data_IF_004730117928
#
_entry.id   IF_004730117928
#
_cell.length_a   1.000
_cell.length_b   1.000
_cell.length_c   1.000
_cell.angle_alpha   90.00
_cell.angle_beta   90.00
_cell.angle_gamma   90.00
#
_symmetry.space_group_name_H-M   'P 1'
#
loop_
_entity.id
_entity.type
_entity.pdbx_description
1 polymer ?
#
# COMPACT_ATOMS: atom_id res chain seq x y z
N UNK A 1 -19.90 10.47 11.16
CA UNK A 1 -18.47 11.18 11.12
C UNK A 1 -18.62 12.30 11.89
N UNK A 2 -17.04 12.70 12.28
CA UNK A 2 -17.13 14.33 13.36
C UNK A 2 -17.84 15.39 12.32
N UNK A 3 -18.16 15.82 12.87
CA UNK A 3 -19.06 17.29 11.87
C UNK A 3 -17.62 17.52 11.30
N UNK A 4 -17.87 18.69 10.00
CA UNK A 4 -16.85 19.82 9.58
C UNK A 4 -16.56 20.66 10.80
N UNK A 5 -17.90 21.31 11.12
CA UNK A 5 -17.68 22.59 12.12
C UNK A 5 -17.03 22.15 13.73
N UNK A 6 -17.28 20.63 13.86
CA UNK A 6 -16.68 20.10 14.98
C UNK A 6 -14.82 20.38 14.79
N UNK A 7 -14.51 19.79 13.86
CA UNK A 7 -12.77 19.79 13.27
C UNK A 7 -12.35 21.35 13.10
N UNK A 8 -13.23 22.43 12.59
CA UNK A 8 -12.71 23.38 12.73
C UNK A 8 -12.54 24.07 13.96
N UNK A 9 -13.52 23.65 14.90
CA UNK A 9 -13.82 24.00 16.26
C UNK A 9 -12.55 23.46 16.79
N UNK A 10 -11.70 21.85 16.83
CA UNK A 10 -10.82 21.55 17.03
C UNK A 10 -9.52 22.49 16.95
N UNK A 11 -9.18 22.00 15.33
CA UNK A 11 -8.33 22.95 14.48
C UNK A 11 -7.85 24.71 15.22
N UNK A 12 -9.20 24.67 16.08
CA UNK A 12 -9.29 26.49 16.24
C UNK A 12 -8.34 26.54 17.35
N UNK A 13 -8.31 25.70 18.57
CA UNK A 13 -7.97 25.60 19.67
C UNK A 13 -6.84 24.76 20.01
N UNK A 14 -6.45 24.07 18.87
CA UNK A 14 -4.80 23.09 19.30
C UNK A 14 -3.88 24.14 19.13
N UNK A 15 -2.75 23.60 20.56
CA UNK A 15 -1.42 24.13 20.25
C UNK A 15 -0.32 22.86 20.27
N UNK A 16 0.31 22.81 19.17
CA UNK A 16 1.47 21.79 19.07
C UNK A 16 2.07 21.68 20.17
N UNK A 17 2.53 22.49 21.10
CA UNK A 17 3.28 22.82 22.32
C UNK A 17 2.86 21.96 23.41
N UNK A 18 1.42 22.47 23.58
CA UNK A 18 0.86 21.48 24.55
C UNK A 18 0.71 20.05 24.11
N UNK A 19 0.27 19.40 22.90
CA UNK A 19 0.25 18.43 22.76
C UNK A 19 1.78 17.43 22.38
N UNK A 20 2.06 17.89 21.69
CA UNK A 20 3.81 17.04 21.70
C UNK A 20 4.45 17.05 23.50
N UNK A 21 4.37 18.52 23.95
CA UNK A 21 5.02 18.35 25.12
C UNK A 21 3.68 17.94 26.55
N UNK A 22 2.95 17.15 25.78
CA UNK A 22 2.86 15.70 26.77
C UNK A 22 3.49 14.49 26.53
N UNK A 23 4.02 14.44 25.67
CA UNK A 23 5.14 13.20 25.20
C UNK A 23 6.10 13.65 24.87
N UNK A 24 6.85 14.87 24.72
CA UNK A 24 8.46 14.82 24.67
C UNK A 24 8.57 16.07 25.44
N UNK A 25 9.90 15.82 25.86
CA UNK A 25 10.05 16.87 27.53
C UNK A 25 11.09 18.20 25.86
N UNK A 26 10.06 19.27 25.52
CA UNK A 26 10.23 20.19 25.20
C UNK A 26 11.37 21.47 25.80
N UNK A 27 12.63 21.66 25.02
CA UNK A 27 13.14 22.95 25.49
C UNK A 27 13.02 24.19 24.75
N UNK A 28 13.19 25.19 25.29
CA UNK A 28 12.32 26.66 24.00
C UNK A 28 14.22 26.99 23.65
N UNK A 29 13.92 27.39 22.27
CA UNK A 29 15.07 27.76 21.76
C UNK A 29 15.03 28.62 20.63
N UNK A 30 15.13 29.96 20.60
CA UNK A 30 14.24 30.67 20.10
C UNK A 30 12.82 31.05 20.35
N UNK A 31 12.66 31.02 18.39
CA UNK A 31 10.88 31.36 18.35
C UNK A 31 10.55 29.67 18.40
N UNK A 32 11.11 28.52 18.63
CA UNK A 32 10.84 26.88 18.51
C UNK A 32 11.39 26.78 19.91
N UNK A 33 10.44 25.32 19.99
CA UNK A 33 11.38 23.96 21.00
C UNK A 33 12.20 23.15 20.62
N UNK A 34 12.72 22.44 21.14
CA UNK A 34 13.72 21.54 20.75
C UNK A 34 13.18 20.27 21.85
N UNK A 35 13.08 19.00 21.32
CA UNK A 35 13.46 18.00 22.05
C UNK A 35 14.56 16.49 21.91
N UNK A 36 14.40 15.78 22.12
CA UNK A 36 14.63 14.35 21.55
C UNK A 36 13.18 13.88 20.90
N UNK A 37 13.90 12.99 19.69
CA UNK A 37 13.24 12.43 19.03
C UNK A 37 12.19 11.57 19.56
N UNK A 38 10.81 10.96 18.95
CA UNK A 38 10.29 10.41 20.13
C UNK A 38 10.21 8.86 18.91
N UNK A 39 10.58 9.40 17.41
CA UNK A 39 10.64 7.96 16.52
C UNK A 39 11.58 7.64 16.21
N UNK A 40 12.86 8.05 16.38
CA UNK A 40 13.99 7.85 16.67
C UNK A 40 14.41 7.87 17.51
N UNK A 41 15.54 6.76 18.35
CA UNK A 41 16.94 6.83 19.01
C UNK A 41 17.96 7.81 18.25
N UNK A 42 17.98 8.71 19.81
CA UNK A 42 18.81 10.07 19.33
C UNK A 42 19.77 10.30 20.49
N UNK A 43 20.92 11.05 20.67
CA UNK A 43 21.79 11.16 21.65
C UNK A 43 21.73 12.82 22.29
N UNK A 44 21.58 13.56 20.86
CA UNK A 44 21.71 15.40 21.00
C UNK A 44 19.76 15.31 20.13
N UNK A 45 19.11 16.45 21.12
CA UNK A 45 17.92 17.27 20.20
C UNK A 45 17.95 17.46 18.52
N UNK A 46 17.19 16.76 18.03
CA UNK A 46 16.53 17.26 16.50
C UNK A 46 15.49 17.47 16.02
N UNK A 47 14.50 17.56 17.22
CA UNK A 47 13.45 17.09 16.88
C UNK A 47 12.74 18.83 17.58
N UNK A 48 12.47 19.30 16.09
CA UNK A 48 12.06 20.91 16.36
C UNK A 48 10.20 21.00 16.25
N UNK A 49 9.61 22.08 17.36
CA UNK A 49 8.55 22.18 16.88
C UNK A 49 8.36 23.82 17.10
N UNK A 50 7.38 24.54 16.13
CA UNK A 50 7.36 25.60 15.66
C UNK A 50 6.15 25.81 15.82
N UNK A 51 5.81 26.91 16.71
CA UNK A 51 4.07 27.50 17.47
C UNK A 51 3.87 27.61 16.31
N UNK A 52 4.73 29.04 15.85
CA UNK A 52 4.20 30.05 14.54
C UNK A 52 3.60 29.31 13.20
N UNK A 53 3.51 28.00 12.97
CA UNK A 53 4.25 27.21 12.00
C UNK A 53 2.84 25.93 12.24
N UNK A 54 2.71 25.74 13.51
CA UNK A 54 1.96 24.46 13.99
C UNK A 54 2.66 23.45 13.62
N UNK A 55 3.61 23.39 13.23
CA UNK A 55 4.06 21.77 12.94
C UNK A 55 5.49 20.94 13.78
N UNK A 56 5.73 20.47 13.85
CA UNK A 56 6.86 19.88 14.02
C UNK A 56 8.11 19.46 12.77
N UNK A 57 9.06 19.07 13.06
CA UNK A 57 10.20 18.08 12.62
C UNK A 57 11.28 18.03 13.01
N UNK A 58 11.46 16.52 12.56
CA UNK A 58 13.02 16.24 12.75
C UNK A 58 14.12 16.07 11.89
N UNK A 59 15.14 17.12 12.18
CA UNK A 59 16.58 16.75 11.23
C UNK A 59 16.92 15.84 11.33
N UNK A 60 16.82 14.56 12.17
CA UNK A 60 17.71 13.28 12.21
C UNK A 60 17.11 12.55 11.25
N UNK A 61 15.63 12.08 11.67
CA UNK A 61 14.76 11.23 10.74
C UNK A 61 14.00 11.49 9.54
N UNK A 62 13.74 13.25 9.48
CA UNK A 62 12.96 13.25 8.12
C UNK A 62 11.39 13.66 8.84
N UNK A 63 11.10 13.01 9.81
CA UNK A 63 9.32 13.46 9.96
C UNK A 63 9.00 14.74 10.15
N UNK A 64 7.84 14.88 9.77
CA UNK A 64 7.35 16.04 10.29
C UNK A 64 5.73 16.09 10.32
N UNK A 65 4.94 17.04 10.65
CA UNK A 65 3.54 16.73 10.56
C UNK A 65 3.13 18.29 11.30
N UNK A 66 1.76 18.13 11.42
CA UNK A 66 0.74 18.89 12.56
C UNK A 66 0.60 18.13 13.65
N UNK A 67 -0.12 18.64 14.75
CA UNK A 67 -0.45 17.90 16.42
C UNK A 67 -1.36 16.88 15.39
N UNK A 68 -2.55 16.53 15.00
CA UNK A 68 -3.39 15.21 13.97
C UNK A 68 -1.96 14.45 13.87
N UNK A 69 -1.60 14.68 12.99
CA UNK A 69 0.02 13.71 12.21
C UNK A 69 1.07 13.49 13.36
N UNK A 70 1.05 14.48 14.57
CA UNK A 70 2.04 13.53 15.65
C UNK A 70 1.24 12.88 16.66
N UNK A 71 -0.23 12.77 16.75
CA UNK A 71 -0.77 11.75 17.13
C UNK A 71 -1.13 10.24 16.62
N UNK A 72 -1.20 10.61 14.95
CA UNK A 72 -1.11 9.40 14.42
C UNK A 72 -0.13 8.68 14.20
N UNK A 73 1.07 9.43 14.27
CA UNK A 73 2.64 8.98 13.92
C UNK A 73 2.89 8.10 15.42
N UNK A 74 2.61 9.04 16.60
CA UNK A 74 3.41 8.74 18.27
C UNK A 74 1.93 7.98 18.61
N UNK A 75 0.95 7.77 19.16
CA UNK A 75 -0.05 7.11 19.13
C UNK A 75 -0.43 5.71 18.62
N UNK A 76 -0.36 5.94 17.11
CA UNK A 76 -0.82 4.86 16.21
C UNK A 76 -2.40 4.88 16.50
N UNK A 77 -2.96 6.31 16.54
CA UNK A 77 -4.54 6.79 16.40
C UNK A 77 -4.76 6.61 14.84
N UNK A 78 -6.12 6.16 14.68
CA UNK A 78 -6.57 7.08 13.20
C UNK A 78 -6.90 8.31 13.00
N UNK A 79 -6.59 8.67 12.39
CA UNK A 79 -7.28 10.61 12.03
C UNK A 79 -8.72 10.89 12.86
N UNK A 80 -9.58 9.89 13.16
CA UNK A 80 -10.67 10.20 13.73
C UNK A 80 -10.67 9.82 15.53
N UNK A 81 -9.82 8.99 16.23
CA UNK A 81 -9.30 8.67 17.33
C UNK A 81 -8.45 9.96 17.59
N UNK A 82 -7.68 10.54 16.59
CA UNK A 82 -6.74 11.78 17.27
C UNK A 82 -7.59 13.32 17.26
N UNK A 83 -8.60 13.07 16.35
CA UNK A 83 -10.00 14.15 17.08
C UNK A 83 -10.23 14.41 17.70
N UNK A 84 -10.97 12.68 18.32
CA UNK A 84 -11.44 12.40 19.70
C UNK A 84 -10.94 12.82 20.75
N UNK A 85 -9.41 12.82 20.91
CA UNK A 85 -8.63 13.16 21.97
C UNK A 85 -8.20 14.17 22.10
N UNK A 86 -8.23 15.02 20.86
CA UNK A 86 -8.13 16.51 20.86
C UNK A 86 -9.08 17.16 20.91
N UNK A 87 -10.47 16.67 20.47
CA UNK A 87 -11.88 17.08 21.02
C UNK A 87 -11.76 16.93 22.83
N UNK A 88 -11.65 15.83 23.24
CA UNK A 88 -11.57 15.25 24.83
C UNK A 88 -11.02 16.70 25.40
N UNK A 89 -9.41 16.61 25.28
CA UNK A 89 -8.82 17.92 25.58
C UNK A 89 -8.91 19.42 25.74
N UNK A 90 -9.18 19.39 25.02
CA UNK A 90 -9.65 20.92 24.48
C UNK A 90 -11.24 21.48 24.78
N UNK A 91 -11.77 20.08 25.50
CA UNK A 91 -13.33 20.81 25.85
C UNK A 91 -14.36 20.78 24.71
N UNK A 92 -13.95 20.19 23.50
CA UNK A 92 -14.73 20.62 22.29
C UNK A 92 -15.66 19.59 22.20
N UNK A 93 -17.38 19.73 22.35
CA UNK A 93 -18.31 18.65 22.00
C UNK A 93 -18.52 18.18 20.39
N UNK A 94 -18.40 16.79 20.44
CA UNK A 94 -18.34 16.18 19.35
C UNK A 94 -19.68 15.76 18.53
N UNK A 95 -20.00 17.16 17.77
CA UNK A 95 -21.32 16.92 17.37
C UNK A 95 -20.51 15.81 16.05
N UNK A 96 -21.38 14.89 15.81
CA UNK A 96 -21.64 13.25 14.89
C UNK A 96 -22.53 13.96 13.71
N UNK A 97 -22.16 14.21 12.48
CA UNK A 97 -23.07 14.25 11.38
C UNK A 97 -24.13 12.55 11.54
N UNK A 98 -24.85 12.45 11.19
CA UNK A 98 -25.83 11.51 11.07
C UNK A 98 -25.27 10.61 9.55
N UNK A 99 -24.50 9.67 10.16
CA UNK A 99 -24.08 8.61 8.90
C UNK A 99 -25.61 7.96 8.01
N UNK A 100 -25.85 8.27 6.76
CA UNK A 100 -26.98 7.70 6.07
C UNK A 100 -26.78 6.49 6.16
N UNK A 101 -28.00 5.87 6.12
CA UNK A 101 -27.97 4.12 6.08
C UNK A 101 -27.16 3.31 5.37
N UNK A 102 -27.18 4.13 3.89
CA UNK A 102 -26.22 3.80 2.88
C UNK A 102 -24.73 3.99 3.27
N UNK A 103 -23.97 4.90 3.34
CA UNK A 103 -23.13 4.95 4.14
C UNK A 103 -22.54 4.26 5.41
N UNK A 104 -23.23 4.00 6.30
CA UNK A 104 -23.24 3.19 7.61
C UNK A 104 -23.10 1.47 6.79
N UNK A 105 -23.77 0.63 5.84
CA UNK A 105 -23.56 -0.12 4.87
C UNK A 105 -22.21 -0.16 4.04
N UNK A 106 -21.64 0.46 3.45
CA UNK A 106 -20.61 0.57 2.74
C UNK A 106 -19.69 0.59 3.81
N UNK A 107 -19.93 1.27 4.73
CA UNK A 107 -18.43 1.09 5.54
C UNK A 107 -18.35 -0.44 6.83
N UNK A 108 -19.69 -0.68 6.91
CA UNK A 108 -19.73 -2.06 7.14
C UNK A 108 -19.11 -3.23 6.30
N UNK A 109 -19.44 -2.93 4.89
CA UNK A 109 -19.04 -4.13 3.42
C UNK A 109 -17.04 -3.60 3.49
N UNK A 110 -17.00 -2.62 3.79
CA UNK A 110 -15.39 -2.28 3.63
C UNK A 110 -14.64 -2.94 4.86
N UNK A 111 -15.28 -2.57 5.93
CA UNK A 111 -14.68 -3.64 7.32
C UNK A 111 -14.68 -4.84 6.98
N UNK A 112 -15.87 -5.49 6.14
CA UNK A 112 -15.66 -6.74 6.14
C UNK A 112 -15.10 -7.35 4.68
N UNK A 113 -14.40 -6.85 3.94
CA UNK A 113 -14.37 -6.83 2.59
C UNK A 113 -12.55 -6.76 3.24
N UNK A 114 -12.48 -5.98 4.35
CA UNK A 114 -10.89 -5.61 4.82
C UNK A 114 -10.32 -7.29 5.76
N UNK A 115 -10.99 -7.55 6.53
CA UNK A 115 -11.28 -8.77 7.33
C UNK A 115 -10.75 -10.07 6.27
N UNK A 116 -11.44 -10.15 5.62
CA UNK A 116 -11.44 -11.53 4.28
C UNK A 116 -10.52 -11.25 3.76
N UNK A 117 -9.88 -10.12 3.44
CA UNK A 117 -8.77 -9.83 2.73
C UNK A 117 -7.40 -10.11 3.49
N UNK A 118 -7.60 -10.13 4.41
CA UNK A 118 -6.46 -10.26 5.77
C UNK A 118 -6.87 -12.02 5.61
N UNK A 119 -7.59 -12.27 5.90
CA UNK A 119 -7.60 -14.17 6.44
C UNK A 119 -7.27 -14.81 4.84
N UNK A 120 -7.48 -14.28 3.52
CA UNK A 120 -7.29 -14.72 2.77
C UNK A 120 -5.96 -14.55 2.20
N UNK A 121 -4.87 -13.19 2.66
CA UNK A 121 -3.57 -13.10 2.37
C UNK A 121 -2.92 -14.01 3.30
N UNK A 122 -3.47 -14.67 4.58
CA UNK A 122 -2.50 -15.24 5.71
C UNK A 122 -3.04 -17.20 5.44
N UNK A 123 -4.32 -17.28 4.92
CA UNK A 123 -4.30 -18.80 4.19
C UNK A 123 -3.10 -18.70 2.86
N UNK A 124 -3.09 -18.06 2.20
CA UNK A 124 -2.50 -18.20 0.48
C UNK A 124 -1.11 -17.97 1.11
N UNK A 125 -0.16 -17.58 1.86
CA UNK A 125 0.85 -17.13 2.43
C UNK A 125 1.24 -18.37 3.12
N UNK A 126 0.42 -19.29 4.08
CA UNK A 126 0.69 -20.29 4.40
C UNK A 126 0.50 -21.37 3.99
N UNK A 127 -0.30 -21.39 3.06
CA UNK A 127 -0.30 -22.25 1.90
C UNK A 127 0.90 -22.83 1.04
N UNK A 128 1.63 -21.67 0.79
CA UNK A 128 2.90 -21.37 0.27
C UNK A 128 3.79 -22.02 0.84
N UNK A 129 4.13 -21.32 2.23
CA UNK A 129 5.31 -21.83 2.89
C UNK A 129 5.38 -23.18 4.10
N UNK A 130 3.69 -23.71 4.10
CA UNK A 130 3.92 -24.92 4.84
C UNK A 130 2.86 -26.08 4.42
N UNK A 131 2.80 -25.73 3.15
CA UNK A 131 2.08 -27.05 2.91
C UNK A 131 2.91 -28.08 1.90
N UNK A 132 2.92 -29.40 1.62
CA UNK A 132 3.27 -30.09 0.35
C UNK A 132 3.61 -29.36 -1.23
N UNK A 133 2.03 -28.90 -1.25
CA UNK A 133 1.67 -28.69 -3.07
C UNK A 133 2.50 -27.38 -3.13
N UNK A 134 1.99 -26.48 -1.80
CA UNK A 134 2.51 -24.63 -2.15
C UNK A 134 4.67 -24.93 -1.86
N UNK A 135 4.97 -25.64 -1.75
CA UNK A 135 6.54 -25.79 -1.45
C UNK A 135 6.83 -26.57 -2.84
N UNK A 136 6.37 -27.86 -3.42
CA UNK A 136 6.86 -28.33 -4.87
C UNK A 136 6.23 -27.28 -5.73
N UNK A 137 5.24 -26.54 -5.95
CA UNK A 137 4.45 -25.63 -6.62
C UNK A 137 4.96 -24.41 -6.72
N UNK A 138 4.46 -23.70 -5.92
CA UNK A 138 4.57 -22.52 -5.85
C UNK A 138 5.74 -21.93 -5.19
N UNK A 139 6.53 -22.61 -4.13
CA UNK A 139 7.71 -21.82 -3.69
C UNK A 139 8.78 -22.03 -4.49
N UNK A 140 8.53 -23.15 -5.46
CA UNK A 140 9.70 -24.17 -6.16
C UNK A 140 9.75 -22.95 -7.77
N UNK A 141 8.72 -22.46 -7.51
CA UNK A 141 8.37 -21.65 -9.36
C UNK A 141 8.83 -20.58 -8.67
N UNK A 142 8.73 -19.83 -7.39
CA UNK A 142 9.19 -18.53 -7.22
C UNK A 142 10.82 -18.66 -6.94
N UNK A 143 11.51 -19.89 -6.65
CA UNK A 143 12.75 -20.03 -6.37
C UNK A 143 13.52 -20.06 -7.68
N UNK A 144 12.55 -20.80 -8.92
CA UNK A 144 13.29 -20.78 -10.04
C UNK A 144 13.35 -19.53 -10.63
N UNK A 145 12.43 -18.75 -10.37
CA UNK A 145 12.14 -17.21 -10.93
C UNK A 145 13.53 -16.23 -9.89
N UNK A 146 14.30 -16.83 -8.87
CA UNK A 146 15.68 -16.41 -8.29
C UNK A 146 14.92 -15.82 -6.94
N UNK A 147 13.58 -15.53 -7.06
CA UNK A 147 12.97 -15.10 -5.65
C UNK A 147 13.66 -15.75 -4.41
N UNK A 148 14.23 -14.85 -3.55
CA UNK A 148 14.63 -15.40 -2.04
C UNK A 148 13.20 -15.42 -1.37
N UNK A 149 13.43 -16.76 -0.22
CA UNK A 149 12.67 -16.68 1.00
C UNK A 149 11.88 -15.28 1.68
N UNK A 150 12.97 -14.15 1.84
CA UNK A 150 13.10 -13.49 2.53
C UNK A 150 11.97 -12.30 2.05
N UNK A 151 12.08 -12.06 0.89
CA UNK A 151 11.82 -10.85 0.02
C UNK A 151 9.89 -11.80 -0.26
N UNK A 152 9.77 -13.04 -0.69
CA UNK A 152 8.62 -13.60 -0.66
C UNK A 152 7.59 -13.24 0.70
N UNK A 153 8.27 -13.43 1.90
CA UNK A 153 7.97 -13.35 2.85
C UNK A 153 7.64 -11.88 3.01
N UNK A 154 8.82 -10.45 2.96
CA UNK A 154 8.54 -9.27 2.88
C UNK A 154 7.26 -9.16 2.35
N UNK A 155 6.77 -9.31 0.99
CA UNK A 155 5.71 -8.90 -0.02
C UNK A 155 4.38 -9.77 0.56
N UNK A 156 4.70 -10.75 1.07
CA UNK A 156 3.60 -11.77 1.59
C UNK A 156 2.56 -12.40 0.78
N UNK A 157 3.94 -12.88 -0.45
CA UNK A 157 3.14 -13.30 -1.48
C UNK A 157 2.51 -14.77 -1.24
N UNK A 158 1.76 -15.31 -1.86
CA UNK A 158 1.55 -16.51 -1.47
C UNK A 158 0.89 -17.55 -2.43
N UNK A 159 0.28 -18.64 -2.36
CA UNK A 159 -0.11 -19.33 -3.74
C UNK A 159 -1.22 -20.20 -3.01
N UNK A 160 -2.44 -20.23 -3.91
CA UNK A 160 -3.99 -20.47 -4.32
C UNK A 160 -3.55 -21.92 -4.17
N UNK A 161 -4.13 -22.95 -4.03
CA UNK A 161 -4.05 -24.39 -4.19
C UNK A 161 -4.48 -24.43 -5.86
N UNK A 162 -4.35 -25.54 -6.70
CA UNK A 162 -5.19 -26.21 -7.71
C UNK A 162 -6.46 -26.34 -8.13
N UNK A 163 -6.89 -27.25 -6.24
CA UNK A 163 -8.37 -27.96 -6.13
C UNK A 163 -9.33 -26.62 -6.32
N UNK A 164 -10.32 -26.83 -6.67
CA UNK A 164 -11.55 -26.06 -7.83
C UNK A 164 -11.73 -25.26 -6.17
N UNK A 165 -11.95 -25.35 -5.00
CA UNK A 165 -12.81 -24.50 -3.56
C UNK A 165 -11.80 -24.86 -2.60
N UNK A 166 -10.58 -24.64 -2.28
CA UNK A 166 -9.44 -25.08 -1.28
C UNK A 166 -9.66 -23.57 -0.31
N UNK A 167 -9.67 -22.20 -0.77
CA UNK A 167 -10.12 -21.30 -0.47
C UNK A 167 -11.27 -20.58 0.44
N UNK A 168 -12.72 -21.20 -1.11
CA UNK A 168 -13.61 -20.88 -0.74
C UNK A 168 -14.52 -22.29 0.83
N UNK A 169 -13.56 -23.33 0.82
CA UNK A 169 -14.41 -24.16 2.06
C UNK A 169 -13.17 -23.61 3.38
N UNK A 170 -12.14 -23.35 3.16
CA UNK A 170 -11.44 -23.00 4.23
C UNK A 170 -12.86 -21.82 4.95
N UNK A 171 -12.69 -20.46 3.95
CA UNK A 171 -13.55 -19.53 4.21
C UNK A 171 -14.94 -19.63 5.02
N UNK A 172 -15.64 -20.53 4.45
CA UNK A 172 -16.90 -21.15 4.81
C UNK A 172 -16.74 -22.16 6.36
N UNK A 173 -16.30 -22.64 6.64
CA UNK A 173 -15.91 -22.86 7.20
C UNK A 173 -15.43 -22.24 8.34
N UNK A 174 -14.94 -20.97 8.15
CA UNK A 174 -14.57 -19.93 9.34
C UNK A 174 -15.62 -18.58 9.01
N UNK A 175 -16.93 -19.25 8.78
CA UNK A 175 -18.33 -18.67 8.77
C UNK A 175 -17.87 -17.20 7.92
N UNK A 176 -17.16 -17.24 6.89
CA UNK A 176 -17.36 -15.88 5.99
C UNK A 176 -18.74 -16.11 5.25
N UNK A 177 -19.24 -14.85 4.92
CA UNK A 177 -20.55 -14.97 4.10
C UNK A 177 -20.24 -14.83 2.72
N UNK A 178 -20.73 -16.16 1.66
CA UNK A 178 -20.06 -16.23 0.80
C UNK A 178 -20.69 -14.58 -0.31
N UNK A 179 -21.47 -14.04 0.04
CA UNK A 179 -21.64 -12.56 -0.88
C UNK A 179 -20.78 -11.95 -0.92
N UNK A 180 -20.24 -11.67 0.54
CA UNK A 180 -19.04 -10.91 0.63
C UNK A 180 -17.41 -11.54 -0.06
N UNK A 181 -17.74 -12.73 0.09
CA UNK A 181 -16.46 -13.35 -0.79
C UNK A 181 -16.42 -13.57 -2.18
N UNK A 182 -17.54 -13.37 -2.92
CA UNK A 182 -17.95 -13.07 -4.22
C UNK A 182 -17.25 -11.74 -4.20
N UNK A 183 -17.91 -10.46 -3.20
CA UNK A 183 -17.57 -8.82 -3.71
C UNK A 183 -16.12 -8.87 -3.59
N UNK A 184 -15.32 -10.06 -2.43
CA UNK A 184 -13.67 -9.36 -2.81
C UNK A 184 -13.49 -10.60 -3.96
N UNK A 185 -13.83 -10.97 -4.89
CA UNK A 185 -13.48 -11.39 -6.23
C UNK A 185 -12.37 -12.42 -5.41
N UNK A 186 -12.43 -13.54 -4.47
CA UNK A 186 -11.71 -14.20 -4.05
C UNK A 186 -12.54 -15.41 -4.54
N UNK A 187 -13.89 -15.51 -4.71
CA UNK A 187 -14.57 -16.50 -5.21
C UNK A 187 -15.85 -16.19 -6.22
N UNK A 188 -15.99 -17.31 -6.68
CA UNK A 188 -16.92 -17.43 -7.31
C UNK A 188 -18.13 -18.18 -7.22
N UNK A 189 -19.59 -18.56 -7.98
CA UNK A 189 -20.57 -19.04 -6.97
C UNK A 189 -20.78 -20.18 -8.63
N UNK A 190 -20.64 -21.02 -8.75
CA UNK A 190 -20.97 -21.95 -9.93
C UNK A 190 -21.68 -23.24 -9.61
N UNK A 191 -22.58 -23.37 -10.27
CA UNK A 191 -23.75 -24.70 -9.85
C UNK A 191 -24.13 -24.58 -8.04
N UNK A 192 -24.40 -23.34 -7.52
CA UNK A 192 -24.69 -23.29 -6.16
C UNK A 192 -23.64 -23.37 -5.54
N UNK A 193 -22.30 -23.62 -5.93
CA UNK A 193 -21.13 -23.56 -4.98
C UNK A 193 -20.39 -22.86 -5.13
N UNK A 194 -19.93 -22.37 -3.79
CA UNK A 194 -18.46 -21.56 -4.11
C UNK A 194 -17.42 -22.23 -4.86
N UNK A 195 -16.75 -21.58 -5.55
CA UNK A 195 -15.41 -21.75 -6.11
C UNK A 195 -14.22 -21.03 -6.12
N UNK A 196 -12.66 -21.08 -6.18
CA UNK A 196 -11.95 -20.39 -6.06
C UNK A 196 -11.50 -19.08 -7.23
N UNK A 197 -11.29 -18.28 -7.42
CA UNK A 197 -11.00 -17.46 -8.48
C UNK A 197 -9.55 -17.59 -9.08
N UNK A 198 -9.00 -17.57 -7.92
CA UNK A 198 -7.50 -17.48 -8.32
C UNK A 198 -6.55 -18.91 -8.37
N UNK A 199 -7.36 -20.16 -8.30
CA UNK A 199 -6.72 -20.90 -8.36
C UNK A 199 -5.78 -21.31 -9.17
N UNK A 200 -4.39 -22.21 -8.70
CA UNK A 200 -3.21 -22.36 -9.34
C UNK A 200 -2.36 -21.31 -9.91
N UNK A 201 -2.81 -20.22 -8.94
CA UNK A 201 -1.79 -19.06 -8.84
C UNK A 201 -0.83 -18.60 -8.02
N UNK A 202 0.01 -17.62 -8.60
CA UNK A 202 0.88 -17.35 -7.07
C UNK A 202 -0.27 -16.06 -6.85
N UNK A 203 -0.15 -15.56 -5.74
CA UNK A 203 -0.86 -14.38 -5.02
C UNK A 203 0.27 -13.49 -4.71
N UNK A 204 -0.44 -12.30 -5.22
CA UNK A 204 0.36 -10.74 -4.62
C UNK A 204 -0.23 -9.99 -4.01
N UNK A 205 -0.45 -10.22 -2.88
CA UNK A 205 -1.18 -9.35 -2.23
C UNK A 205 -1.43 -7.07 -2.16
N UNK A 206 -1.76 -6.74 -2.44
CA UNK A 206 -1.59 -5.30 -2.93
C UNK A 206 -2.53 -4.86 -1.38
N UNK A 207 -1.63 -3.22 -0.93
CA UNK A 207 -1.49 -2.82 0.67
C UNK A 207 -2.22 -1.70 -0.05
N UNK A 208 -2.77 -0.95 1.05
CA UNK A 208 -2.69 -0.09 1.00
C UNK A 208 -1.73 0.76 1.93
N UNK A 209 -1.24 2.21 2.26
CA UNK A 209 -0.41 3.61 2.47
C UNK A 209 -0.51 2.85 4.20
N UNK A 210 -1.47 2.36 4.75
CA UNK A 210 -1.04 1.52 6.09
C UNK A 210 -0.83 0.23 6.46
N UNK A 211 -0.52 -0.67 5.30
CA UNK A 211 -0.22 -2.43 5.16
C UNK A 211 -1.59 -3.34 5.38
N UNK A 212 -2.87 -2.42 5.41
CA UNK A 212 -3.46 -3.57 4.81
C UNK A 212 -3.93 -4.20 3.41
N UNK A 213 -4.28 -5.09 3.76
CA UNK A 213 -4.32 -5.87 2.07
C UNK A 213 -5.92 -5.08 1.47
N UNK A 214 -5.94 -4.22 0.24
CA UNK A 214 -6.96 -4.37 -0.33
C UNK A 214 -7.54 -5.16 -1.79
N UNK A 215 -6.84 -6.12 -1.96
CA UNK A 215 -6.96 -6.96 -2.69
C UNK A 215 -5.55 -7.88 -3.26
N UNK A 216 -5.84 -8.41 -4.80
CA UNK A 216 -4.73 -9.12 -5.09
C UNK A 216 -4.57 -9.28 -6.68
N UNK A 217 -3.40 -9.08 -6.82
CA UNK A 217 -2.84 -9.84 -7.86
C UNK A 217 -2.30 -11.44 -8.51
N UNK A 218 -3.24 -11.77 -9.44
CA UNK A 218 -2.78 -13.73 -9.42
C UNK A 218 -2.30 -13.92 -10.62
N UNK A 219 -1.00 -14.65 -10.53
CA UNK A 219 -0.30 -14.84 -11.56
C UNK A 219 -0.23 -16.29 -12.30
N UNK A 220 -0.32 -16.60 -13.65
CA UNK A 220 -1.08 -18.19 -13.74
C UNK A 220 1.23 -18.56 -13.57
N UNK A 221 1.04 -20.02 -13.00
CA UNK A 221 2.01 -20.29 -13.42
C UNK A 221 2.81 -20.90 -14.76
N UNK A 222 1.99 -21.66 -15.36
CA UNK A 222 1.99 -22.60 -16.62
C UNK A 222 1.20 -21.44 -18.16
N UNK A 223 2.26 -21.52 -18.95
CA UNK A 223 1.39 -20.56 -19.75
C UNK A 223 0.54 -21.09 -20.62
N UNK A 224 -1.07 -20.43 -20.84
CA UNK A 224 -2.24 -20.96 -20.65
C UNK A 224 -3.02 -20.35 -21.91
N UNK A 225 -3.16 -20.56 -23.27
CA UNK A 225 -3.45 -19.84 -24.18
C UNK A 225 -5.01 -19.49 -23.80
N UNK A 226 -5.62 -20.08 -23.00
CA UNK A 226 -6.94 -19.60 -22.95
C UNK A 226 -7.15 -18.60 -21.24
N UNK A 227 -5.98 -18.40 -20.69
CA UNK A 227 -6.44 -17.90 -19.51
C UNK A 227 -5.41 -16.87 -19.18
N UNK A 228 -5.89 -15.45 -18.88
CA UNK A 228 -5.17 -14.46 -18.70
C UNK A 228 -3.61 -14.65 -17.68
N UNK A 229 -2.74 -14.13 -18.48
CA UNK A 229 -1.03 -14.32 -17.35
C UNK A 229 -1.57 -14.04 -15.89
N UNK A 230 -2.29 -12.56 -15.61
CA UNK A 230 -2.50 -12.14 -14.71
C UNK A 230 -3.66 -11.60 -14.49
N UNK A 231 -4.71 -11.78 -13.24
CA UNK A 231 -6.22 -11.48 -13.03
C UNK A 231 -5.68 -10.70 -11.59
N UNK A 232 -6.62 -9.78 -11.52
CA UNK A 232 -6.65 -9.14 -10.44
C UNK A 232 -8.19 -8.59 -9.81
N UNK A 233 -7.95 -8.28 -8.78
CA UNK A 233 -9.45 -8.24 -7.65
C UNK A 233 -10.33 -6.79 -8.42
N UNK A 234 -11.68 -7.35 -8.65
CA UNK A 234 -12.51 -6.78 -9.10
C UNK A 234 -12.55 -5.36 -8.11
N UNK A 235 -12.89 -3.75 -9.02
CA UNK A 235 -13.32 -2.75 -8.47
C UNK A 235 -14.23 -3.45 -7.41
N UNK A 236 -13.97 -2.63 -6.22
CA UNK A 236 -14.98 -2.77 -4.94
C UNK A 236 -15.05 -1.46 -3.99
N UNK A 237 -15.39 -1.62 -2.61
CA UNK A 237 -15.62 -0.48 -1.62
C UNK A 237 -14.21 -0.07 -1.31
N UNK A 238 -13.56 -0.92 -1.23
CA UNK A 238 -12.00 -0.60 -0.46
C UNK A 238 -10.38 -0.61 -1.98
N UNK A 239 -10.99 -1.50 -3.18
CA UNK A 239 -10.17 -2.01 -3.73
C UNK A 239 -10.10 -0.92 -5.16
N UNK A 240 -9.45 0.35 -5.39
CA UNK A 240 -9.88 0.84 -6.83
C UNK A 240 -8.40 0.73 -7.60
N UNK A 241 -8.09 0.36 -8.94
CA UNK A 241 -6.96 -0.15 -9.29
C UNK A 241 -6.23 1.34 -9.57
N UNK A 242 -7.38 2.19 -10.00
CA UNK A 242 -6.90 3.88 -10.54
C UNK A 242 -6.04 4.45 -9.46
N UNK A 243 -6.33 4.22 -8.34
CA UNK A 243 -5.79 4.59 -7.21
C UNK A 243 -5.21 4.25 -6.38
N UNK A 244 -4.72 2.94 -6.84
CA UNK A 244 -3.60 2.26 -6.20
C UNK A 244 -2.32 1.89 -6.94
N UNK A 245 -1.22 1.88 -6.36
CA UNK A 245 0.04 1.75 -7.17
C UNK A 245 0.57 0.41 -5.87
N UNK A 246 1.00 -1.27 -6.43
CA UNK A 246 1.69 -2.45 -6.06
C UNK A 246 2.85 -1.72 -5.50
N UNK A 247 3.47 -2.29 -4.68
CA UNK A 247 4.61 -2.08 -3.65
C UNK A 247 4.89 -0.38 -3.24
N UNK A 248 3.83 -0.11 -2.93
CA UNK A 248 4.12 1.70 -2.51
C UNK A 248 4.15 1.78 -0.91
N UNK A 249 3.40 0.78 -0.12
CA UNK A 249 3.85 0.45 1.27
C UNK A 249 5.07 0.55 1.51
N UNK A 250 5.40 -0.40 0.45
CA UNK A 250 7.31 -1.24 0.99
C UNK A 250 8.17 -0.12 0.59
N UNK A 251 7.64 0.65 -0.50
CA UNK A 251 8.61 1.29 -0.98
C UNK A 251 8.55 3.28 -0.15
N UNK A 252 7.73 3.41 0.59
CA UNK A 252 7.37 4.72 0.67
C UNK A 252 8.92 5.72 1.32
N UNK A 253 9.28 5.02 2.36
CA UNK A 253 10.40 5.39 2.73
C UNK A 253 11.81 5.06 2.04
N UNK A 254 11.99 4.71 1.41
CA UNK A 254 13.11 4.55 -0.13
C UNK A 254 12.85 5.61 -1.10
N UNK A 255 11.37 5.92 -1.39
CA UNK A 255 11.09 6.94 -2.44
C UNK A 255 11.45 8.18 -1.67
N UNK A 256 11.08 8.94 -0.45
CA UNK A 256 11.13 9.94 0.29
C UNK A 256 12.90 10.46 0.85
N UNK A 257 13.28 9.01 0.83
CA UNK A 257 14.85 9.32 0.83
C UNK A 257 15.75 9.41 -0.32
N UNK A 258 15.64 8.72 -1.32
CA UNK A 258 15.70 9.36 -2.62
C UNK A 258 15.11 10.29 -3.71
N UNK A 259 14.73 10.57 -3.06
CA UNK A 259 13.92 11.82 -3.74
C UNK A 259 13.39 11.34 -5.15
N UNK A 260 12.70 10.11 -5.58
CA UNK A 260 12.88 9.57 -7.02
C UNK A 260 12.01 8.65 -6.61
N UNK A 261 11.54 8.37 -7.20
CA UNK A 261 10.30 7.28 -7.73
C UNK A 261 10.38 6.54 -8.76
N UNK A 262 10.48 5.46 -8.78
CA UNK A 262 10.41 4.52 -10.04
C UNK A 262 9.32 3.47 -10.08
N UNK A 263 8.99 3.87 -11.66
CA UNK A 263 7.62 3.20 -11.61
C UNK A 263 7.84 1.86 -12.91
N UNK A 264 7.69 0.88 -12.50
CA UNK A 264 6.91 -0.50 -13.47
C UNK A 264 5.88 -1.10 -13.59
N UNK A 265 5.82 -1.50 -14.49
CA UNK A 265 4.11 -2.42 -15.30
C UNK A 265 3.84 -2.99 -14.72
N UNK A 266 4.90 -4.34 -13.88
CA UNK A 266 4.09 -5.76 -13.07
C UNK A 266 4.73 -5.89 -11.78
N UNK A 267 4.17 -6.64 -11.13
CA UNK A 267 4.15 -7.30 -9.55
C UNK A 267 5.43 -7.68 -9.65
N UNK A 268 6.23 -8.88 -10.59
CA UNK A 268 7.57 -9.30 -10.36
C UNK A 268 8.65 -8.34 -10.14
N UNK A 269 8.16 -7.31 -11.03
CA UNK A 269 9.53 -6.61 -11.29
C UNK A 269 9.84 -5.40 -10.24
N UNK A 270 8.69 -5.38 -9.08
CA UNK A 270 8.80 -4.47 -8.28
C UNK A 270 9.52 -5.51 -7.13
N UNK A 271 9.31 -6.92 -7.22
CA UNK A 271 9.82 -7.35 -6.42
C UNK A 271 11.19 -7.90 -6.29
N UNK A 272 11.08 -7.98 -7.95
CA UNK A 272 12.88 -8.35 -7.81
C UNK A 272 13.79 -7.13 -7.96
N UNK A 273 13.21 -5.90 -8.04
CA UNK A 273 14.10 -4.57 -7.79
C UNK A 273 14.25 -4.45 -6.36
N UNK A 274 13.25 -4.47 -5.40
CA UNK A 274 13.16 -4.38 -4.17
C UNK A 274 14.22 -5.30 -3.84
N UNK A 275 14.47 -6.99 -4.45
CA UNK A 275 15.80 -8.08 -3.58
C UNK A 275 16.82 -8.14 -4.29
N UNK A 276 16.86 -6.85 -5.34
CA UNK A 276 18.38 -6.38 -5.63
C UNK A 276 18.82 -4.82 -5.09
N UNK A 277 17.72 -4.31 -3.81
CA UNK A 277 17.93 -3.39 -2.69
C UNK A 277 17.48 -2.12 -3.68
N UNK A 278 16.74 -1.74 -4.81
CA UNK A 278 16.50 -0.77 -5.13
C UNK A 278 14.48 -0.89 -4.84
N UNK A 279 14.43 -0.29 -3.68
CA UNK A 279 13.28 -0.48 -2.85
C UNK A 279 12.71 0.84 -3.49
N UNK A 280 12.72 2.07 -4.03
CA UNK A 280 12.30 2.90 -4.35
C UNK A 280 11.09 2.81 -5.17
N UNK A 281 10.88 1.16 -5.64
CA UNK A 281 9.84 0.88 -6.83
C UNK A 281 8.80 0.87 -6.44
N UNK A 282 7.79 1.45 -7.45
CA UNK A 282 5.89 0.94 -7.40
C UNK A 282 5.68 0.45 -8.82
N UNK A 283 4.80 -0.59 -8.86
CA UNK A 283 4.31 -0.80 -10.54
C UNK A 283 2.73 -0.16 -10.21
N UNK A 284 2.44 0.07 -12.04
CA UNK A 284 0.51 -0.14 -12.06
C UNK A 284 0.02 -0.64 -12.29
N UNK A 285 0.63 -2.09 -12.23
CA UNK A 285 0.34 -3.60 -11.43
C UNK A 285 -1.11 -4.45 -12.52
N UNK A 286 -0.77 -3.90 -14.13
CA UNK A 286 -1.63 -4.14 -15.18
C UNK A 286 -2.63 -3.56 -15.65
N UNK A 287 -2.82 -1.96 -14.96
CA UNK A 287 -3.42 -1.15 -15.92
C UNK A 287 -2.80 0.46 -16.55
N UNK A 288 -2.99 0.86 -17.59
CA UNK A 288 -2.76 2.24 -17.61
C UNK A 288 -2.64 2.93 -16.47
N UNK A 289 -1.56 3.55 -16.64
CA UNK A 289 -1.20 5.03 -15.92
C UNK A 289 -2.39 5.86 -15.15
N UNK A 290 -2.69 5.83 -14.28
CA UNK A 290 -3.88 7.41 -14.15
C UNK A 290 -3.14 8.67 -13.05
N UNK A 291 -3.96 9.71 -13.50
CA UNK A 291 -3.30 10.90 -12.75
C UNK A 291 -3.55 10.90 -10.91
N UNK A 292 -4.54 9.50 -10.65
CA UNK A 292 -4.59 9.46 -9.14
C UNK A 292 -3.54 8.68 -8.82
N UNK A 293 -3.06 7.53 -9.44
CA UNK A 293 -1.89 7.29 -8.95
C UNK A 293 -0.76 7.69 -9.03
N UNK A 294 -0.05 8.70 -10.24
CA UNK A 294 0.93 10.28 -10.01
C UNK A 294 0.64 10.93 -8.69
N UNK A 295 -0.50 11.63 -8.50
CA UNK A 295 -0.92 12.41 -7.19
C UNK A 295 -0.12 11.31 -5.91
N UNK A 296 -0.37 9.76 -5.92
CA UNK A 296 0.36 9.15 -5.05
C UNK A 296 1.60 9.26 -4.70
N UNK A 297 2.48 9.01 -6.14
CA UNK A 297 4.27 9.38 -5.65
C UNK A 297 4.41 10.57 -5.54
N UNK A 298 3.36 11.85 -5.92
CA UNK A 298 3.41 13.50 -5.94
C UNK A 298 3.84 13.68 -4.39
N UNK A 299 2.84 12.83 -3.39
CA UNK A 299 2.90 12.80 -2.14
C UNK A 299 4.19 12.85 -1.47
N UNK A 300 5.46 11.98 -2.11
CA UNK A 300 6.56 11.58 -1.75
C UNK A 300 7.90 12.46 -2.39
N UNK A 301 7.73 12.53 -3.51
CA UNK A 301 8.56 12.88 -4.28
C UNK A 301 8.14 13.92 -5.73
N UNK A 302 8.84 15.07 -6.54
CA UNK A 302 8.16 14.87 -7.62
C UNK A 302 8.89 14.27 -8.36
N UNK A 303 10.15 13.70 -8.30
CA UNK A 303 11.15 12.95 -9.62
C UNK A 303 10.54 11.52 -10.01
N UNK A 304 9.77 11.36 -11.35
CA UNK A 304 9.48 9.67 -11.59
C UNK A 304 10.27 9.39 -12.40
N UNK A 305 10.76 8.13 -12.63
CA UNK A 305 11.22 7.39 -13.55
C UNK A 305 10.43 6.32 -13.84
N UNK A 306 10.64 6.35 -14.94
CA UNK A 306 9.38 5.34 -15.55
C UNK A 306 10.10 4.54 -16.12
N UNK A 307 10.45 2.89 -15.96
CA UNK A 307 10.95 1.79 -16.42
C UNK A 307 10.18 0.80 -17.32
N UNK A 308 10.10 1.28 -18.87
CA UNK A 308 8.86 -0.12 -19.07
C UNK A 308 9.94 -0.63 -19.95
N UNK A 309 9.11 -1.93 -20.43
CA UNK A 309 9.69 -2.84 -21.54
C UNK A 309 10.01 -2.17 -22.69
N UNK A 310 11.19 -2.51 -23.35
CA UNK A 310 11.68 -2.29 -24.74
C UNK A 310 10.77 -2.54 -25.68
N UNK A 311 9.66 -2.97 -25.35
CA UNK A 311 8.73 -3.55 -26.83
C UNK A 311 7.66 -2.00 -27.40
N UNK A 312 7.26 -2.10 -28.17
CA UNK A 312 6.24 -1.41 -28.67
C UNK A 312 5.15 -0.95 -28.46
N UNK A 313 5.26 -1.94 -27.45
CA UNK A 313 3.40 -1.64 -26.46
C UNK A 313 4.08 -0.28 -25.46
N UNK A 314 5.12 -1.49 -24.95
CA UNK A 314 5.80 -0.44 -23.84
C UNK A 314 6.34 0.75 -23.64
N UNK A 315 6.82 1.07 -25.01
CA UNK A 315 7.61 2.19 -25.83
C UNK A 315 6.00 3.19 -25.65
N UNK A 316 4.82 3.03 -26.23
CA UNK A 316 3.70 3.87 -26.10
C UNK A 316 2.88 3.89 -25.25
N UNK A 317 2.97 2.73 -24.08
CA UNK A 317 2.45 3.27 -22.62
C UNK A 317 3.73 3.86 -22.21
N UNK A 318 4.97 3.70 -22.20
CA UNK A 318 5.65 5.07 -21.80
C UNK A 318 5.56 6.54 -21.89
N UNK A 319 5.56 6.94 -23.26
CA UNK A 319 4.68 7.90 -23.88
C UNK A 319 3.47 8.45 -23.29
N UNK A 320 2.57 7.98 -23.23
CA UNK A 320 1.62 8.12 -22.54
C UNK A 320 1.25 8.35 -21.14
N UNK A 321 2.50 7.48 -20.54
CA UNK A 321 2.72 7.93 -18.73
C UNK A 321 3.34 8.92 -18.84
N UNK A 322 4.51 9.43 -19.55
CA UNK A 322 5.09 10.48 -19.68
C UNK A 322 4.24 11.72 -19.65
N UNK A 323 3.15 11.78 -20.81
CA UNK A 323 2.04 13.31 -20.41
C UNK A 323 1.33 13.49 -19.27
N UNK A 324 0.84 12.03 -19.18
CA UNK A 324 0.38 12.67 -17.68
C UNK A 324 1.22 12.86 -16.60
N UNK A 325 2.03 12.31 -16.67
CA UNK A 325 3.00 12.49 -15.42
C UNK A 325 3.28 14.21 -15.72
N UNK A 326 3.90 14.59 -16.97
CA UNK A 326 4.10 16.26 -16.54
C UNK A 326 2.66 16.73 -16.53
N UNK A 327 1.54 16.52 -16.83
CA UNK A 327 0.11 17.44 -16.39
C UNK A 327 -0.04 17.68 -15.09
N UNK A 328 0.59 16.59 -14.21
CA UNK A 328 0.29 16.26 -12.98
C UNK A 328 1.85 16.89 -12.64
N UNK A 329 2.20 17.95 -13.35
CA UNK A 329 3.75 18.49 -12.81
C UNK A 329 4.76 17.51 -11.68
N UNK A 330 5.20 16.38 -12.80
CA UNK A 330 6.07 15.65 -11.57
C UNK A 330 7.70 16.06 -13.04
N UNK A 331 8.46 15.66 -12.41
CA UNK A 331 10.06 15.47 -13.20
C UNK A 331 9.82 14.15 -13.70
N UNK A 332 10.01 13.87 -14.89
CA UNK A 332 9.88 12.80 -15.53
C UNK A 332 11.31 12.08 -16.31
N UNK A 333 11.76 11.00 -16.01
CA UNK A 333 12.78 10.56 -16.88
C UNK A 333 11.99 9.08 -17.20
N UNK A 334 12.38 8.85 -18.71
CA UNK A 334 12.24 7.43 -19.37
C UNK A 334 13.53 6.57 -18.84
N UNK A 335 13.59 5.44 -19.09
CA UNK A 335 14.30 4.18 -18.83
C UNK A 335 13.86 3.04 -20.11
N UNK A 336 14.28 2.89 -20.51
CA UNK A 336 14.01 1.96 -22.11
C UNK A 336 15.08 0.72 -21.95
N UNK A 337 14.25 -0.34 -21.45
CA UNK A 337 15.04 -1.78 -20.90
C UNK A 337 15.43 -2.06 -22.89
N UNK A 338 16.47 -2.60 -23.14
CA UNK A 338 16.86 -3.52 -23.85
C UNK A 338 15.93 -4.53 -24.48
N UNK A 339 15.50 -4.39 -26.00
CA UNK A 339 14.76 -5.45 -26.56
C UNK A 339 14.94 -6.84 -26.09
N UNK A 340 13.76 -7.52 -25.71
CA UNK A 340 12.75 -9.03 -25.67
C UNK A 340 13.82 -8.87 -23.43
N UNK A 341 13.74 -7.58 -22.95
CA UNK A 341 14.17 -7.62 -21.54
C UNK A 341 12.81 -7.53 -20.64
N UNK A 342 12.46 -7.72 -19.61
CA UNK A 342 11.72 -6.70 -18.57
C UNK A 342 12.87 -6.34 -17.42
N UNK A 343 11.96 -5.34 -16.68
CA UNK A 343 12.81 -5.10 -15.76
C UNK A 343 13.30 -6.29 -14.27
N UNK A 344 12.75 -7.04 -14.82
CA UNK A 344 12.73 -8.56 -13.59
C UNK A 344 14.21 -9.36 -14.35
N UNK A 345 13.77 -9.54 -15.76
CA UNK A 345 15.09 -10.42 -16.60
C UNK A 345 16.36 -9.58 -16.20
N UNK A 346 16.00 -8.30 -16.48
CA UNK A 346 17.50 -7.44 -16.85
C UNK A 346 18.15 -7.14 -15.62
N UNK A 347 17.49 -7.09 -14.34
CA UNK A 347 18.03 -6.94 -12.70
C UNK A 347 18.79 -8.20 -12.47
N UNK A 348 17.78 -9.34 -13.03
CA UNK A 348 18.69 -11.03 -12.23
C UNK A 348 19.83 -10.98 -12.95
N UNK A 349 20.04 -10.48 -14.74
CA UNK A 349 20.98 -10.47 -15.34
C UNK A 349 22.76 -10.06 -15.09
N UNK A 350 22.36 -8.24 -14.76
CA UNK A 350 22.84 -7.57 -14.47
C UNK A 350 23.43 -7.25 -13.15
N UNK A 351 22.76 -7.92 -12.93
CA UNK A 351 23.02 -6.72 -11.27
C UNK A 351 22.11 -5.21 -10.97
N UNK A 352 22.15 -4.81 -9.94
CA UNK A 352 21.35 -3.74 -9.37
C UNK A 352 22.33 -2.19 -10.01
#
# INVERSE_FOLDING_TARGET
MISPNTIQQILSRIDIIDIVGTFVKLKRRGTNYLGLCPFHNEKSPSFTVSPAKEIYKCFGCGRSGNSIGFLMDHEKYTYVEALRWLAQRYNVEVEETEVSPEQKLQQQSAESLSIINKFAQEFFSNHLLNTEEGQDIGLSYLKHRGFREEIIKKFQIGFNPEARDSFAKAAVQAQYNVELLQKSGLVAVRDEKPVDNYRGRIIFPIHNQSGKVLGFGARILKANDKAPKYINTPENEIYSKSKILYGSYFARQAIDKADECLLVEGYTDVVSLHQAGIENVVASGGTSLTPDQLRLVKKYTNNLTIIYDGDGAGIKAALRGLDLALEESLNVKLVLIPDKEDPDSYVNKVGP
#
